data_IF_037423869756
#
_entry.id   IF_037423869756
#
_cell.length_a   1.000
_cell.length_b   1.000
_cell.length_c   1.000
_cell.angle_alpha   90.00
_cell.angle_beta   90.00
_cell.angle_gamma   90.00
#
_symmetry.space_group_name_H-M   'P 1'
#
loop_
_entity.id
_entity.type
_entity.pdbx_description
1 polymer ?
#
# COMPACT_ATOMS: atom_id res chain seq x y z
N UNK A 1 -13.18 10.11 -0.67
CA UNK A 1 -12.25 9.80 0.39
C UNK A 1 -11.33 8.65 -0.20
N UNK A 2 -10.22 9.11 0.68
CA UNK A 2 -8.99 8.34 0.28
C UNK A 2 -8.56 8.03 1.53
N UNK A 3 -8.65 6.62 1.99
CA UNK A 3 -8.46 6.44 3.00
C UNK A 3 -6.61 6.26 3.58
N UNK A 4 -5.40 6.58 3.06
CA UNK A 4 -4.45 6.88 2.61
C UNK A 4 -3.95 8.18 2.54
N UNK A 5 -2.63 8.79 3.17
CA UNK A 5 -1.96 9.91 2.49
C UNK A 5 -2.05 10.44 1.01
N UNK A 6 -1.90 11.84 0.62
CA UNK A 6 -1.55 11.73 -0.28
C UNK A 6 -0.43 11.64 -0.91
N UNK A 7 -0.40 11.67 -2.70
CA UNK A 7 0.76 10.79 -2.94
C UNK A 7 1.15 9.26 -3.02
N UNK A 8 0.13 8.55 -2.35
CA UNK A 8 0.03 6.95 -2.97
C UNK A 8 -0.68 7.10 -3.87
N UNK A 9 -0.58 5.14 -4.51
CA UNK A 9 -1.58 5.27 -5.72
C UNK A 9 -3.00 5.44 -5.94
N UNK A 10 -3.56 5.20 -4.39
CA UNK A 10 -4.92 5.54 -4.25
C UNK A 10 -5.07 6.59 -4.52
N UNK A 11 -4.51 7.77 -4.09
CA UNK A 11 -4.28 9.03 -4.36
C UNK A 11 -4.29 9.59 -6.05
N UNK A 12 -3.64 8.68 -6.04
CA UNK A 12 -3.43 9.59 -7.72
C UNK A 12 -4.37 8.85 -8.57
N UNK A 13 -4.59 7.39 -8.11
CA UNK A 13 -5.96 6.79 -8.84
C UNK A 13 -7.49 7.90 -8.80
N UNK A 14 -7.23 8.26 -7.61
CA UNK A 14 -9.15 9.00 -6.76
C UNK A 14 -8.81 10.30 -7.98
N UNK A 15 -7.74 11.12 -7.67
CA UNK A 15 -7.42 12.64 -8.40
C UNK A 15 -7.52 12.03 -10.25
N UNK A 16 -7.15 11.31 -10.64
CA UNK A 16 -7.17 11.32 -12.10
C UNK A 16 -8.59 10.74 -12.67
N UNK A 17 -9.39 10.07 -11.47
CA UNK A 17 -10.76 9.64 -11.97
C UNK A 17 -11.49 10.80 -11.76
N UNK A 18 -11.37 11.32 -10.43
CA UNK A 18 -12.07 12.18 -9.83
C UNK A 18 -11.95 13.48 -11.05
N UNK A 19 -10.57 13.79 -11.47
CA UNK A 19 -10.61 14.87 -12.98
C UNK A 19 -11.57 14.69 -13.85
N UNK A 20 -11.27 13.48 -14.37
CA UNK A 20 -12.22 12.65 -15.84
C UNK A 20 -13.67 12.88 -14.99
N UNK A 21 -14.21 12.20 -14.12
CA UNK A 21 -15.35 11.94 -13.74
C UNK A 21 -16.54 12.89 -13.70
N UNK A 22 -15.45 14.24 -13.14
CA UNK A 22 -16.20 15.54 -13.03
C UNK A 22 -16.77 16.22 -14.53
N UNK A 23 -15.48 16.33 -14.86
CA UNK A 23 -15.63 16.92 -16.49
C UNK A 23 -16.98 16.10 -17.45
N UNK A 24 -17.11 14.89 -16.82
CA UNK A 24 -18.28 13.91 -17.94
C UNK A 24 -19.68 14.30 -17.16
N UNK A 25 -19.56 14.61 -15.61
CA UNK A 25 -20.81 14.78 -14.41
C UNK A 25 -20.92 16.28 -14.40
N UNK A 26 -20.01 17.13 -15.18
CA UNK A 26 -20.48 18.55 -14.91
C UNK A 26 -19.89 19.25 -13.52
N UNK A 27 -19.47 18.23 -12.21
CA UNK A 27 -19.39 18.63 -10.64
C UNK A 27 -18.36 17.80 -10.32
N UNK A 28 -17.25 18.62 -10.08
CA UNK A 28 -15.96 18.57 -9.36
C UNK A 28 -16.21 17.67 -8.12
N UNK A 29 -15.11 16.65 -8.14
CA UNK A 29 -14.57 15.58 -7.38
C UNK A 29 -13.78 16.00 -6.49
N UNK A 30 -13.88 16.36 -4.82
CA UNK A 30 -13.24 17.10 -3.90
C UNK A 30 -12.31 15.60 -3.75
N UNK A 31 -11.16 15.68 -3.13
CA UNK A 31 -10.65 14.48 -2.77
C UNK A 31 -9.94 14.98 -1.30
N UNK A 32 -10.59 14.45 -0.37
CA UNK A 32 -10.47 14.23 0.73
C UNK A 32 -9.81 12.99 1.54
N UNK A 33 -8.66 13.01 1.78
CA UNK A 33 -7.11 12.18 2.60
C UNK A 33 -7.56 11.75 4.30
N UNK A 34 -8.28 10.49 4.82
CA UNK A 34 -8.20 10.50 5.80
C UNK A 34 -7.46 9.35 6.21
N UNK A 35 -6.43 9.36 6.95
CA UNK A 35 -5.61 8.41 6.88
C UNK A 35 -5.58 7.38 8.18
N UNK A 36 -5.13 6.39 8.39
CA UNK A 36 -5.27 5.73 9.79
C UNK A 36 -5.37 4.46 9.93
N UNK A 37 -5.09 3.95 10.59
CA UNK A 37 -5.15 2.33 11.08
C UNK A 37 -5.62 1.60 9.87
N UNK A 38 -4.63 1.40 8.88
CA UNK A 38 -4.36 0.57 7.93
C UNK A 38 -5.84 0.88 7.18
N UNK A 39 -6.01 2.26 6.70
CA UNK A 39 -7.62 2.67 6.18
C UNK A 39 -9.14 2.76 6.55
N UNK A 40 -8.72 2.20 8.00
CA UNK A 40 -10.21 2.00 8.77
C UNK A 40 -10.58 3.56 9.05
N UNK A 41 -9.51 4.19 9.50
CA UNK A 41 -10.20 5.80 10.00
C UNK A 41 -11.06 6.23 8.51
N UNK A 42 -10.80 6.03 7.33
CA UNK A 42 -11.39 6.92 6.78
C UNK A 42 -12.82 5.94 5.87
N UNK A 43 -12.19 4.38 6.30
CA UNK A 43 -14.01 4.01 6.44
C UNK A 43 -14.71 3.73 7.68
N UNK A 44 -14.23 3.72 8.52
CA UNK A 44 -15.08 4.28 9.34
C UNK A 44 -15.97 5.52 8.86
N UNK A 45 -15.29 6.70 8.32
CA UNK A 45 -15.92 7.90 8.13
C UNK A 45 -16.88 7.93 7.27
N UNK A 46 -16.46 7.10 6.37
CA UNK A 46 -17.34 6.74 4.68
C UNK A 46 -18.58 6.40 5.44
N UNK A 47 -18.58 5.10 6.19
CA UNK A 47 -19.71 4.10 6.73
C UNK A 47 -20.59 4.90 7.31
N UNK A 48 -20.65 5.85 8.19
CA UNK A 48 -21.69 6.76 8.82
C UNK A 48 -21.81 7.84 8.21
N UNK A 49 -21.16 8.15 6.38
CA UNK A 49 -22.51 9.31 5.64
C UNK A 49 -23.51 8.70 5.21
N UNK A 50 -24.60 9.49 4.50
CA UNK A 50 -25.64 9.29 4.17
C UNK A 50 -25.38 8.46 2.92
N UNK A 51 -26.26 7.65 2.46
CA UNK A 51 -26.31 6.39 1.25
C UNK A 51 -26.48 6.70 -0.15
N UNK A 52 -26.85 8.44 -0.32
CA UNK A 52 -27.14 9.18 -1.42
C UNK A 52 -25.87 9.44 -2.63
N UNK A 53 -24.81 8.35 -2.75
CA UNK A 53 -24.14 8.50 -3.74
C UNK A 53 -23.02 10.06 -4.05
N UNK A 54 -23.05 10.75 -3.04
CA UNK A 54 -22.15 11.85 -2.93
C UNK A 54 -21.11 11.77 -2.13
N UNK A 55 -20.76 10.47 -1.50
CA UNK A 55 -19.74 10.40 -0.41
C UNK A 55 -19.38 8.99 -0.99
N UNK A 56 -17.97 9.00 -1.83
CA UNK A 56 -17.64 7.49 -1.91
C UNK A 56 -16.54 7.25 -1.48
N UNK A 57 -15.62 5.97 -1.42
CA UNK A 57 -14.66 5.64 -1.08
C UNK A 57 -13.31 5.32 -1.92
N UNK A 58 -12.22 5.66 -2.47
CA UNK A 58 -11.41 4.13 -3.19
C UNK A 58 -10.92 3.36 -1.78
N UNK A 59 -10.90 2.07 -2.01
CA UNK A 59 -10.05 0.91 -1.45
C UNK A 59 -9.45 0.08 -1.89
N UNK A 60 -8.96 -0.62 -1.16
CA UNK A 60 -8.17 -1.84 -1.59
C UNK A 60 -8.81 -3.53 -0.35
N UNK A 61 -7.38 -4.18 -0.82
CA UNK A 61 -7.56 -5.42 -0.04
C UNK A 61 -8.02 -5.41 1.82
N UNK A 62 -7.44 -4.52 2.14
CA UNK A 62 -7.80 -4.02 3.72
C UNK A 62 -9.48 -3.85 4.18
N UNK A 63 -10.44 -4.24 3.22
CA UNK A 63 -11.61 -3.59 3.06
C UNK A 63 -12.27 -5.66 3.72
N UNK A 64 -11.50 -6.37 2.75
CA UNK A 64 -11.76 -7.90 3.36
C UNK A 64 -10.89 -8.15 4.40
N UNK A 65 -9.57 -7.68 4.93
CA UNK A 65 -8.82 -8.39 5.59
C UNK A 65 -8.73 -7.33 7.04
N UNK A 66 -9.25 -6.46 7.28
CA UNK A 66 -9.09 -5.84 8.48
C UNK A 66 -10.31 -6.29 9.48
N UNK A 67 -11.37 -7.25 8.78
CA UNK A 67 -12.07 -7.52 9.99
C UNK A 67 -11.46 -8.87 10.54
N UNK A 68 -10.51 -9.72 10.42
CA UNK A 68 -9.73 -10.56 11.12
C UNK A 68 -8.57 -9.80 11.63
N UNK A 69 -7.96 -9.18 11.74
CA UNK A 69 -6.96 -8.38 11.81
C UNK A 69 -6.69 -7.70 13.30
N UNK A 70 -8.71 -6.79 13.14
CA UNK A 70 -8.74 -5.27 14.39
C UNK A 70 -9.43 -6.01 15.01
N UNK A 71 -9.45 -6.48 16.40
CA UNK A 71 -10.21 -6.63 17.61
C UNK A 71 -11.41 -5.93 17.55
N UNK A 72 -11.62 -4.46 17.22
CA UNK A 72 -12.71 -3.44 17.25
C UNK A 72 -12.45 -2.87 15.86
N UNK A 73 -13.66 -2.96 14.92
CA UNK A 73 -14.03 -1.79 13.96
C UNK A 73 -15.36 -1.68 14.14
N UNK A 74 -15.47 -0.13 13.91
CA UNK A 74 -16.89 0.69 14.46
C UNK A 74 -17.74 0.61 12.67
N UNK A 75 -17.36 -0.47 12.13
CA UNK A 75 -18.38 -0.80 10.82
C UNK A 75 -17.82 -2.05 10.32
N UNK A 76 -18.81 -2.61 9.64
CA UNK A 76 -19.41 -3.78 9.02
C UNK A 76 -18.26 -3.52 7.06
N UNK A 77 -17.20 -4.10 7.14
CA UNK A 77 -17.14 -4.06 5.63
C UNK A 77 -17.73 -4.89 4.50
N UNK A 78 -18.74 -5.22 5.22
CA UNK A 78 -19.82 -6.05 3.62
C UNK A 78 -20.95 -5.33 3.77
N UNK A 79 -21.42 -5.25 5.26
CA UNK A 79 -22.80 -4.16 5.30
C UNK A 79 -22.78 -2.88 4.67
N UNK A 80 -21.64 -2.60 5.01
CA UNK A 80 -21.92 -0.84 5.25
C UNK A 80 -21.54 -0.10 3.98
N UNK A 81 -21.20 -1.08 2.95
CA UNK A 81 -20.89 -0.19 1.75
C UNK A 81 -21.67 -0.66 0.52
N UNK A 82 -22.04 -0.08 -0.34
CA UNK A 82 -22.57 -0.38 -1.85
C UNK A 82 -20.86 -0.30 -2.44
N UNK A 83 -20.24 -1.90 -3.66
CA UNK A 83 -19.53 -1.65 -3.98
C UNK A 83 -19.91 -1.16 -5.78
N UNK A 84 -18.91 0.01 -5.99
CA UNK A 84 -19.65 0.25 -7.47
C UNK A 84 -18.39 0.02 -8.56
N UNK A 85 -17.25 -0.09 -8.53
CA UNK A 85 -16.58 -0.51 -9.47
C UNK A 85 -14.71 -1.42 -9.16
N UNK A 86 -14.89 -2.10 -9.61
CA UNK A 86 -13.29 -2.36 -9.59
C UNK A 86 -11.94 -1.39 -10.77
N UNK A 87 -11.47 -0.13 -9.95
CA UNK A 87 -11.14 0.40 -10.29
C UNK A 87 -9.29 0.17 -11.21
N UNK A 88 -8.91 -0.50 -10.57
CA UNK A 88 -7.50 -1.05 -10.82
C UNK A 88 -7.00 -2.29 -10.22
N UNK A 89 -6.23 -3.24 -10.91
CA UNK A 89 -5.32 -4.24 -10.40
C UNK A 89 -3.41 -3.80 -9.96
N UNK A 90 -3.83 -3.38 -9.29
CA UNK A 90 -2.27 -3.15 -8.88
C UNK A 90 -1.01 -3.94 -8.25
N UNK A 91 0.26 -4.36 -8.93
CA UNK A 91 0.95 -5.67 -8.19
C UNK A 91 1.54 -4.47 -7.63
N UNK A 92 2.03 -5.18 -6.47
CA UNK A 92 3.55 -5.20 -5.34
C UNK A 92 4.84 -5.22 -6.12
N UNK A 93 5.82 -4.57 -5.65
CA UNK A 93 7.09 -4.54 -5.88
C UNK A 93 7.50 -4.66 -5.01
N UNK A 94 8.89 -5.21 -4.86
CA UNK A 94 9.98 -5.51 -3.39
C UNK A 94 11.04 -4.60 -3.96
N UNK A 95 11.34 -3.84 -2.72
CA UNK A 95 12.07 -2.69 -3.23
C UNK A 95 13.14 -2.71 -2.06
N UNK A 96 13.89 -2.13 -2.32
CA UNK A 96 15.53 -1.65 -1.56
C UNK A 96 16.11 -0.17 -2.16
N UNK A 97 16.77 0.36 -0.96
CA UNK A 97 17.30 1.86 -1.29
C UNK A 97 18.73 1.15 -2.24
N UNK A 98 19.33 1.72 -3.54
CA UNK A 98 19.78 1.55 -4.17
C UNK A 98 21.14 1.49 -3.78
N UNK A 99 21.50 2.21 -2.85
CA UNK A 99 23.23 2.47 -2.38
C UNK A 99 23.07 0.58 -1.43
N UNK A 100 22.56 0.04 -1.40
CA UNK A 100 23.32 -1.62 -0.92
C UNK A 100 23.09 -2.25 -1.68
N UNK A 101 24.79 -2.25 -2.77
CA UNK A 101 25.50 -2.96 -3.37
C UNK A 101 25.49 -4.57 -3.45
N UNK A 102 24.89 -5.16 -2.30
CA UNK A 102 25.18 -6.86 -2.47
C UNK A 102 23.54 -7.39 -2.17
N UNK A 103 22.81 -6.49 -2.18
CA UNK A 103 21.31 -6.89 -2.76
C UNK A 103 20.71 -6.32 -3.98
N UNK A 104 20.87 -7.73 -4.47
CA UNK A 104 20.34 -7.38 -6.30
C UNK A 104 18.76 -8.17 -6.75
N UNK A 105 18.82 -9.02 -5.60
CA UNK A 105 17.48 -9.70 -5.93
C UNK A 105 16.71 -10.07 -4.72
N UNK A 106 15.27 -11.25 -4.94
CA UNK A 106 14.74 -11.50 -3.58
C UNK A 106 15.37 -12.62 -2.93
N UNK A 107 16.53 -13.31 -3.80
CA UNK A 107 17.12 -14.18 -3.33
C UNK A 107 18.18 -13.44 -2.08
N UNK A 108 18.56 -12.38 -2.53
CA UNK A 108 19.45 -12.33 -1.73
C UNK A 108 19.36 -11.79 -0.51
N UNK A 109 18.08 -10.85 -0.68
CA UNK A 109 16.68 -10.39 0.62
C UNK A 109 17.03 -11.46 1.84
N UNK A 110 16.29 -12.83 1.02
CA UNK A 110 16.21 -13.96 1.90
C UNK A 110 17.68 -14.54 2.85
N UNK A 111 18.98 -14.85 1.91
CA UNK A 111 20.17 -14.87 2.27
C UNK A 111 20.86 -13.96 3.18
N UNK A 112 19.86 -12.55 3.55
CA UNK A 112 20.61 -11.55 4.06
C UNK A 112 19.87 -11.63 5.67
N UNK A 113 18.47 -11.63 5.27
CA UNK A 113 17.73 -12.46 6.60
C UNK A 113 17.99 -13.34 7.23
N UNK A 114 18.48 -14.75 6.46
CA UNK A 114 18.75 -16.02 7.41
C UNK A 114 19.98 -15.68 7.69
N UNK A 115 21.15 -14.47 7.62
CA UNK A 115 22.20 -14.23 8.57
C UNK A 115 22.02 -13.55 9.69
N UNK A 116 21.00 -12.82 9.67
CA UNK A 116 20.77 -11.53 10.78
C UNK A 116 19.20 -11.66 11.10
N UNK A 117 18.64 -12.92 11.99
CA UNK A 117 17.32 -12.93 12.34
C UNK A 117 16.68 -11.79 12.84
N UNK A 118 15.77 -11.55 12.41
CA UNK A 118 14.74 -10.50 13.21
C UNK A 118 15.52 -8.94 13.18
N UNK A 119 16.85 -8.73 12.45
CA UNK A 119 17.85 -7.90 12.48
C UNK A 119 16.79 -6.77 11.24
N UNK A 120 16.43 -7.50 10.09
CA UNK A 120 16.07 -6.89 8.84
C UNK A 120 15.19 -5.84 8.84
N UNK A 121 14.54 -4.67 8.50
CA UNK A 121 13.19 -4.32 8.54
C UNK A 121 12.23 -4.34 7.22
N UNK A 122 11.25 -4.15 7.55
CA UNK A 122 10.61 -3.90 6.20
C UNK A 122 9.03 -3.18 6.43
N UNK A 123 9.12 -1.75 5.51
CA UNK A 123 7.93 -0.99 5.93
C UNK A 123 6.80 -1.42 5.70
N UNK A 124 5.86 -1.16 5.63
CA UNK A 124 4.12 -0.76 4.90
C UNK A 124 3.49 0.16 5.49
N UNK A 125 2.36 0.55 4.38
CA UNK A 125 1.56 1.43 4.48
C UNK A 125 0.43 1.24 5.89
N UNK A 126 0.96 0.76 6.45
CA UNK A 126 0.15 -0.02 7.73
C UNK A 126 -0.46 -1.54 7.79
N UNK A 127 -1.12 -1.85 9.08
CA UNK A 127 -1.59 -3.08 8.83
C UNK A 127 -2.60 -3.66 8.59
N UNK A 128 -2.90 -4.80 7.77
CA UNK A 128 -3.70 -5.19 6.71
C UNK A 128 -3.74 -4.62 5.75
N UNK A 129 -2.87 -4.03 5.07
CA UNK A 129 -2.77 -3.10 4.19
C UNK A 129 -1.79 -4.35 2.60
N UNK A 130 -2.39 -4.19 1.14
CA UNK A 130 -1.80 -5.04 0.47
C UNK A 130 0.00 -5.42 0.70
N UNK A 131 0.73 -4.34 0.96
CA UNK A 131 2.31 -4.12 1.12
C UNK A 131 2.73 -4.82 2.79
N UNK A 132 1.77 -4.66 3.57
CA UNK A 132 2.06 -5.11 5.12
C UNK A 132 1.77 -6.98 4.79
N UNK A 133 1.02 -7.45 3.91
CA UNK A 133 0.21 -8.75 4.27
C UNK A 133 1.36 -9.47 3.01
N UNK A 134 1.81 -8.94 1.66
CA UNK A 134 2.85 -8.87 1.04
C UNK A 134 4.22 -9.46 2.01
N UNK A 135 5.06 -8.34 2.57
CA UNK A 135 5.87 -8.85 3.77
C UNK A 135 5.72 -10.39 3.94
N UNK A 136 4.80 -10.37 5.31
CA UNK A 136 4.49 -11.71 6.13
C UNK A 136 4.26 -12.67 5.35
N UNK A 137 3.65 -12.62 3.76
CA UNK A 137 3.61 -13.77 3.02
C UNK A 137 5.02 -13.94 2.43
N UNK A 138 6.10 -13.02 1.84
CA UNK A 138 7.40 -13.43 1.63
C UNK A 138 7.87 -14.16 3.06
N UNK A 139 8.15 -13.44 4.18
CA UNK A 139 8.96 -14.02 5.41
C UNK A 139 8.49 -15.45 5.61
N UNK A 140 7.09 -15.64 6.04
CA UNK A 140 6.32 -16.82 6.24
C UNK A 140 7.26 -17.77 4.89
N UNK A 141 6.86 -17.83 3.92
CA UNK A 141 7.15 -18.70 2.59
C UNK A 141 8.47 -18.75 2.64
N UNK A 142 9.45 -17.36 2.66
CA UNK A 142 11.33 -18.07 2.47
C UNK A 142 11.78 -18.50 4.06
N UNK A 143 10.60 -18.31 5.47
CA UNK A 143 11.08 -19.01 6.63
C UNK A 143 12.38 -18.10 7.45
N UNK A 144 12.36 -17.06 7.66
CA UNK A 144 13.10 -15.83 8.10
C UNK A 144 11.78 -14.71 8.75
N UNK A 145 12.93 -14.08 9.40
CA UNK A 145 12.62 -13.42 10.31
C UNK A 145 12.89 -11.79 10.40
N UNK A 146 11.57 -10.85 9.73
CA UNK A 146 12.02 -10.07 9.79
C UNK A 146 11.06 -8.78 10.51
N UNK A 147 11.48 -7.55 10.77
CA UNK A 147 10.91 -6.37 11.88
C UNK A 147 9.90 -5.50 10.71
N UNK A 148 8.91 -6.16 10.84
CA UNK A 148 7.70 -5.07 10.20
C UNK A 148 7.63 -3.79 10.75
N UNK A 149 7.35 -2.75 10.34
CA UNK A 149 7.77 -1.24 10.86
C UNK A 149 6.39 -1.14 10.10
N UNK A 150 4.88 -0.32 10.51
CA UNK A 150 4.20 0.47 9.97
C UNK A 150 4.15 1.62 9.57
N UNK A 151 4.01 2.27 9.04
CA UNK A 151 3.83 3.60 8.62
C UNK A 151 2.17 3.75 8.20
N UNK A 152 1.90 4.94 8.21
CA UNK A 152 0.87 5.58 7.86
C UNK A 152 0.50 5.70 6.79
N UNK A 153 0.53 5.32 5.46
CA UNK A 153 0.51 5.45 4.39
C UNK A 153 2.08 4.79 3.30
N UNK A 154 2.28 4.55 2.28
CA UNK A 154 3.36 4.57 1.16
C UNK A 154 4.34 5.21 1.51
N UNK A 155 3.99 6.99 1.36
CA UNK A 155 4.68 8.19 1.22
C UNK A 155 5.64 8.31 2.16
N UNK A 156 5.21 8.71 3.79
CA UNK A 156 6.45 8.28 4.44
C UNK A 156 7.41 7.11 5.05
N UNK A 157 6.46 6.15 4.26
CA UNK A 157 7.80 4.74 4.21
C UNK A 157 8.80 4.85 3.47
N UNK A 158 8.49 5.09 2.22
CA UNK A 158 9.35 5.18 1.01
C UNK A 158 10.09 6.38 1.32
N UNK A 159 10.11 7.35 2.16
CA UNK A 159 10.74 8.25 2.81
C UNK A 159 12.20 7.89 3.43
N UNK A 160 11.53 7.08 4.28
CA UNK A 160 12.63 6.21 5.06
C UNK A 160 13.78 5.50 4.68
N UNK A 161 12.80 4.44 3.75
CA UNK A 161 13.72 3.71 2.68
C UNK A 161 14.85 4.05 1.81
N UNK A 162 14.31 5.48 1.58
CA UNK A 162 15.46 6.55 0.68
C UNK A 162 16.12 7.02 1.88
N UNK A 163 15.71 6.91 3.02
CA UNK A 163 16.88 7.77 4.06
C UNK A 163 17.69 6.55 4.84
N UNK A 164 17.43 5.05 4.19
CA UNK A 164 18.15 3.61 4.69
C UNK A 164 17.74 3.72 6.13
N UNK A 165 16.76 4.17 6.87
CA UNK A 165 16.26 3.92 7.85
C UNK A 165 16.02 2.68 8.05
N UNK A 166 15.22 2.42 6.94
CA UNK A 166 14.45 0.92 6.52
C UNK A 166 15.07 -0.17 5.53
N UNK A 167 14.97 -1.09 5.12
CA UNK A 167 15.67 -2.17 4.53
C UNK A 167 15.06 -2.34 3.12
N UNK A 168 13.67 -2.59 3.30
CA UNK A 168 13.00 -3.60 2.46
C UNK A 168 11.68 -2.72 2.21
N UNK A 169 10.82 -3.16 1.46
CA UNK A 169 9.43 -2.28 1.40
C UNK A 169 8.63 -3.38 -0.11
N UNK A 170 7.30 -3.66 0.40
CA UNK A 170 6.63 -4.20 -0.85
C UNK A 170 5.56 -3.22 -1.08
N UNK A 171 6.16 -2.32 -1.80
CA UNK A 171 5.53 -1.17 -2.24
C UNK A 171 4.58 -1.13 -3.94
N UNK A 172 3.44 -0.41 -3.88
CA UNK A 172 2.83 -0.75 -5.05
C UNK A 172 3.57 -0.30 -6.08
N UNK A 173 3.23 -0.35 -7.41
CA UNK A 173 4.29 -0.15 -8.48
C UNK A 173 4.09 1.37 -9.29
N UNK A 174 3.21 1.29 -8.65
CA UNK A 174 3.02 3.50 -8.99
C UNK A 174 3.29 4.08 -8.21
N UNK A 175 3.72 3.99 -6.76
CA UNK A 175 4.13 5.07 -6.21
C UNK A 175 5.84 4.53 -6.10
N UNK A 176 6.10 3.28 -6.08
CA UNK A 176 7.78 2.86 -6.34
C UNK A 176 8.38 4.00 -7.41
N UNK A 177 7.85 3.32 -8.51
CA UNK A 177 8.01 3.97 -10.24
C UNK A 177 9.18 4.98 -10.13
N UNK A 178 8.68 6.11 -9.72
CA UNK A 178 9.17 7.09 -9.93
C UNK A 178 11.01 7.45 -9.13
N UNK A 179 11.04 6.56 -8.10
CA UNK A 179 11.97 6.03 -7.64
C UNK A 179 13.08 5.56 -8.31
N UNK A 180 12.77 4.39 -8.67
CA UNK A 180 13.11 2.99 -9.55
C UNK A 180 13.65 3.89 -10.70
N UNK A 181 12.86 4.42 -11.30
CA UNK A 181 13.20 5.41 -12.58
C UNK A 181 14.36 6.07 -12.24
N UNK A 182 14.30 7.03 -11.28
CA UNK A 182 15.41 7.65 -11.00
C UNK A 182 16.80 7.08 -10.46
N UNK A 183 16.90 6.19 -10.16
CA UNK A 183 17.73 4.89 -9.64
C UNK A 183 17.85 5.10 -7.72
N UNK A 184 16.81 5.75 -7.36
CA UNK A 184 17.35 5.68 -5.73
C UNK A 184 16.64 4.42 -5.29
N UNK A 185 15.42 3.82 -5.53
CA UNK A 185 15.27 2.50 -5.51
C UNK A 185 15.73 1.48 -6.22
N UNK A 186 15.95 0.37 -5.90
CA UNK A 186 16.29 -0.94 -6.34
C UNK A 186 14.83 -2.18 -6.51
N UNK A 187 14.31 -2.35 -7.80
CA UNK A 187 13.42 -3.17 -7.55
C UNK A 187 13.80 -5.00 -8.27
N UNK A 188 13.02 -5.42 -6.97
CA UNK A 188 14.17 -6.70 -6.28
C UNK A 188 12.98 -7.76 -7.05
N UNK A 189 11.89 -7.72 -7.48
CA UNK A 189 10.84 -8.63 -8.19
C UNK A 189 9.42 -8.08 -7.67
N UNK A 190 8.44 -8.33 -7.98
CA UNK A 190 6.96 -8.21 -8.40
C UNK A 190 6.36 -9.70 -7.52
N UNK A 191 5.24 -9.21 -7.13
CA UNK A 191 3.94 -10.04 -6.46
C UNK A 191 3.23 -10.43 -7.18
N UNK A 192 3.52 -10.59 -8.74
CA UNK A 192 2.37 -11.39 -9.99
C UNK A 192 3.21 -12.59 -10.33
N UNK A 193 2.44 -13.08 -10.77
CA UNK A 193 3.42 -14.66 -11.69
C UNK A 193 4.25 -14.28 -13.11
N UNK A 194 3.85 -13.18 -13.49
CA UNK A 194 4.79 -12.75 -14.90
C UNK A 194 5.27 -11.43 -14.46
N UNK A 195 6.41 -10.68 -15.01
CA UNK A 195 6.66 -9.80 -15.00
C UNK A 195 5.90 -8.43 -15.32
N UNK A 196 5.94 -7.01 -14.96
CA UNK A 196 4.68 -6.49 -15.14
C UNK A 196 5.42 -5.67 -16.33
N UNK A 197 4.11 -5.20 -17.42
CA UNK A 197 4.48 -3.82 -17.89
C UNK A 197 4.79 -2.81 -18.37
N UNK A 198 4.94 -2.20 -16.87
CA UNK A 198 5.15 -1.28 -16.34
C UNK A 198 6.47 -0.86 -15.59
#
# INVERSE_FOLDING_TARGET
VVPFPPGGAMDAIARTLGEKAGKTLGQPFVIENKPGAGGNIGADYVAKQPGDGYTMMITSIGMATNKPLYSKLNYDPIKDFAPVSLLAVVPNVLVTNATQPDVKTARDVIAAARKAPGKLTYASAGNGTSIHLAGEVFTSLAQVEMLHIPYKGSGPAVSDLLGGQINYMFDSITSARPHIESGKLRALGVTTAKRSST
#
